data_IF_950543865538
#
_entry.id   IF_950543865538
#
_cell.length_a   1.000
_cell.length_b   1.000
_cell.length_c   1.000
_cell.angle_alpha   90.00
_cell.angle_beta   90.00
_cell.angle_gamma   90.00
#
_symmetry.space_group_name_H-M   'P 1'
#
loop_
_entity.id
_entity.type
_entity.pdbx_description
1 polymer ?
#
# COMPACT_ATOMS: atom_id res chain seq x y z
N UNK A 1 24.86 -17.34 1.36
CA UNK A 1 23.52 -17.67 2.13
C UNK A 1 23.28 -16.95 3.07
N UNK A 2 22.47 -16.11 3.35
CA UNK A 2 22.21 -14.89 4.05
C UNK A 2 20.65 -15.24 4.05
N UNK A 3 20.61 -15.70 5.88
CA UNK A 3 19.56 -15.72 6.49
C UNK A 3 18.86 -14.31 6.84
N UNK A 4 17.53 -14.21 6.26
CA UNK A 4 16.56 -13.07 6.71
C UNK A 4 16.83 -12.81 8.23
N UNK A 5 17.11 -11.36 8.68
CA UNK A 5 16.93 -10.56 9.91
C UNK A 5 15.79 -10.88 10.77
N UNK A 6 14.95 -11.51 10.82
CA UNK A 6 14.10 -11.85 11.72
C UNK A 6 14.52 -11.32 13.06
N UNK A 7 14.84 -10.29 12.90
CA UNK A 7 14.98 -9.20 14.64
C UNK A 7 14.07 -8.29 15.12
N UNK A 8 12.99 -8.05 13.96
CA UNK A 8 11.66 -7.00 14.47
C UNK A 8 10.84 -8.00 14.21
N UNK A 9 9.70 -7.18 15.30
CA UNK A 9 8.25 -8.04 15.69
C UNK A 9 7.37 -7.38 14.36
N UNK A 10 7.63 -8.02 13.39
CA UNK A 10 6.79 -7.54 11.98
C UNK A 10 5.66 -7.82 12.30
N UNK A 11 4.74 -8.11 13.53
CA UNK A 11 3.76 -8.42 14.11
C UNK A 11 3.03 -7.65 14.62
N UNK A 12 3.59 -6.15 15.30
CA UNK A 12 3.20 -5.62 16.11
C UNK A 12 2.34 -4.50 15.25
N UNK A 13 1.09 -4.23 15.85
CA UNK A 13 0.27 -3.30 15.20
C UNK A 13 0.24 -2.01 15.21
N UNK A 14 0.02 -0.93 14.47
CA UNK A 14 0.46 0.46 14.80
C UNK A 14 -0.48 0.90 15.70
N UNK A 15 -0.05 2.18 15.81
CA UNK A 15 -0.90 3.01 17.40
C UNK A 15 -1.18 3.91 17.02
N UNK A 16 -2.13 4.32 17.05
CA UNK A 16 -3.19 5.79 17.47
C UNK A 16 -3.75 5.62 15.32
N UNK A 17 -3.90 4.70 15.25
CA UNK A 17 -4.59 4.01 13.83
C UNK A 17 -6.22 5.02 14.02
N UNK A 18 -6.42 5.68 12.20
CA UNK A 18 -7.39 6.10 12.68
C UNK A 18 -7.60 5.96 10.64
N UNK A 19 -8.91 6.51 10.29
CA UNK A 19 -9.29 6.61 9.15
C UNK A 19 -9.36 7.67 8.01
N UNK A 20 -8.92 7.94 7.11
CA UNK A 20 -9.57 9.31 6.43
C UNK A 20 -10.27 8.60 5.09
N UNK A 21 -10.61 9.42 4.29
CA UNK A 21 -11.37 8.85 3.32
C UNK A 21 -10.67 9.54 2.07
N UNK A 22 -10.00 8.91 0.83
CA UNK A 22 -9.37 9.00 -0.45
C UNK A 22 -10.06 8.69 -1.46
N UNK A 23 -11.07 9.68 -1.67
CA UNK A 23 -11.51 9.21 -3.45
C UNK A 23 -12.51 8.09 -2.74
N UNK A 24 -13.09 8.19 -2.01
CA UNK A 24 -14.39 7.23 -1.49
C UNK A 24 -13.86 5.34 -1.20
N UNK A 25 -12.46 5.36 -0.82
CA UNK A 25 -11.51 4.19 -0.45
C UNK A 25 -10.97 5.02 1.16
N UNK A 26 -11.67 4.43 2.31
CA UNK A 26 -10.68 4.84 3.71
C UNK A 26 -9.12 4.13 3.45
N UNK A 27 -8.47 4.98 3.94
CA UNK A 27 -6.94 4.68 3.94
C UNK A 27 -6.46 5.25 5.45
N UNK A 28 -5.54 3.80 6.13
CA UNK A 28 -5.41 4.47 7.25
C UNK A 28 -4.32 5.37 7.54
N UNK A 29 -4.12 6.02 8.64
CA UNK A 29 -3.49 7.12 9.15
C UNK A 29 -2.64 6.20 10.77
N UNK A 30 -2.10 6.53 11.59
CA UNK A 30 -1.28 5.91 12.06
C UNK A 30 0.09 6.90 12.80
N UNK A 31 0.26 6.67 13.92
CA UNK A 31 1.89 6.76 14.25
C UNK A 31 3.17 6.91 13.65
N UNK A 32 2.99 5.31 12.79
CA UNK A 32 4.30 5.10 11.50
C UNK A 32 4.26 6.15 10.67
N UNK A 33 2.90 6.85 10.34
CA UNK A 33 2.88 7.40 9.30
C UNK A 33 1.42 6.84 8.55
N UNK A 34 1.33 7.56 7.31
CA UNK A 34 1.79 9.16 7.06
C UNK A 34 1.98 9.77 7.68
N UNK A 35 3.01 10.98 7.76
CA UNK A 35 2.68 11.93 8.78
C UNK A 35 2.48 13.01 7.85
N UNK A 36 2.81 12.88 6.54
CA UNK A 36 2.29 14.02 5.66
C UNK A 36 1.59 13.54 4.86
N UNK A 37 -0.07 14.17 4.84
CA UNK A 37 -1.20 13.60 4.15
C UNK A 37 -1.97 14.87 3.23
N UNK A 38 -1.71 14.83 2.14
CA UNK A 38 -2.20 15.95 0.82
C UNK A 38 -2.78 15.09 -0.45
N UNK A 39 -3.23 16.28 -1.42
CA UNK A 39 -3.97 16.05 -2.40
C UNK A 39 -2.72 14.79 -3.56
N UNK A 40 -1.77 15.18 -3.12
CA UNK A 40 -0.58 15.32 -3.87
C UNK A 40 0.70 14.05 -3.50
N UNK A 41 0.48 14.24 -1.93
CA UNK A 41 1.56 13.16 -1.42
C UNK A 41 0.59 12.74 -0.29
N UNK A 42 0.82 11.35 0.58
CA UNK A 42 1.20 10.86 1.29
C UNK A 42 2.40 10.32 1.89
N UNK A 43 3.18 11.05 2.69
CA UNK A 43 4.56 10.60 2.99
C UNK A 43 4.91 10.44 4.35
N UNK A 44 6.29 10.28 5.17
CA UNK A 44 6.69 10.34 6.23
C UNK A 44 6.64 9.29 7.47
N UNK A 45 6.48 7.58 6.61
CA UNK A 45 6.34 6.71 7.07
C UNK A 45 7.72 6.38 7.97
N UNK A 46 7.55 5.69 9.09
CA UNK A 46 8.45 5.10 9.79
C UNK A 46 9.37 4.11 9.37
N UNK A 47 10.71 3.90 9.74
CA UNK A 47 11.67 3.48 9.47
C UNK A 47 11.27 1.62 10.11
N UNK A 48 10.01 1.02 10.07
CA UNK A 48 9.54 0.06 10.82
C UNK A 48 8.81 -0.74 9.98
N UNK A 49 8.34 -1.84 10.72
CA UNK A 49 7.55 -3.60 10.00
C UNK A 49 6.17 -2.78 9.78
N UNK A 50 5.59 -2.05 10.81
CA UNK A 50 4.35 -1.52 10.79
C UNK A 50 4.35 -0.12 9.49
N UNK A 51 5.26 0.91 9.74
CA UNK A 51 5.34 1.87 8.89
C UNK A 51 5.43 1.86 7.32
N UNK A 52 6.33 0.31 7.02
CA UNK A 52 6.54 -0.36 5.53
C UNK A 52 4.92 -0.53 4.92
N UNK A 53 4.13 -1.39 6.11
CA UNK A 53 3.51 -1.94 5.71
C UNK A 53 1.92 -0.52 5.16
N UNK A 54 1.95 0.06 6.19
CA UNK A 54 0.75 1.56 6.01
C UNK A 54 1.40 2.14 4.31
N UNK A 55 2.88 2.33 4.42
CA UNK A 55 3.33 2.82 3.90
C UNK A 55 2.61 2.10 2.13
N UNK A 56 3.04 0.82 2.43
CA UNK A 56 2.34 -0.58 1.33
C UNK A 56 0.95 0.02 0.46
N UNK A 57 0.11 0.05 1.71
CA UNK A 57 -1.40 -0.40 1.57
C UNK A 57 -2.03 1.58 0.66
N UNK A 58 -1.29 2.43 1.62
CA UNK A 58 -1.64 3.76 1.50
C UNK A 58 -1.14 3.69 -0.31
N UNK A 59 -0.16 3.73 -0.61
CA UNK A 59 0.36 3.98 -1.76
C UNK A 59 -0.33 3.43 -2.49
N UNK A 60 -0.83 1.83 -2.47
CA UNK A 60 -1.49 1.45 -3.38
C UNK A 60 -3.25 1.56 -4.05
N UNK A 61 -3.59 2.23 -2.67
CA UNK A 61 -5.29 2.32 -2.56
C UNK A 61 -4.89 4.19 -3.65
N UNK A 62 -4.12 5.03 -2.94
CA UNK A 62 -3.28 6.04 -4.19
C UNK A 62 -3.52 5.84 -5.48
N UNK A 63 -2.50 5.07 -5.67
CA UNK A 63 -2.15 4.48 -7.30
C UNK A 63 -3.08 3.87 -8.04
N UNK A 64 -4.32 3.38 -7.25
CA UNK A 64 -5.33 2.35 -7.92
C UNK A 64 -6.73 3.67 -8.60
N UNK A 65 -6.64 5.21 -7.31
CA UNK A 65 -7.75 5.97 -7.45
C UNK A 65 -7.80 7.09 -7.82
N UNK A 66 -6.30 7.08 -7.88
CA UNK A 66 -5.52 8.97 -8.20
C UNK A 66 -6.46 9.93 -9.29
N UNK A 67 -6.91 10.93 -8.79
CA UNK A 67 -7.92 11.83 -9.55
C UNK A 67 -6.94 11.96 -10.71
N UNK A 68 -7.28 12.64 -12.15
CA UNK A 68 -6.95 13.07 -13.03
C UNK A 68 -5.43 14.32 -12.79
N UNK A 69 -6.19 14.92 -12.21
CA UNK A 69 -5.21 16.00 -11.90
C UNK A 69 -4.32 16.07 -10.63
N UNK A 70 -4.13 14.48 -9.93
CA UNK A 70 -3.22 14.62 -8.99
C UNK A 70 -2.12 13.25 -9.27
N UNK A 71 -2.64 12.68 -9.76
CA UNK A 71 -1.85 11.41 -9.91
C UNK A 71 -0.38 11.41 -10.23
N UNK A 72 -0.22 12.72 -10.98
CA UNK A 72 1.53 12.71 -11.53
C UNK A 72 2.11 13.17 -10.60
N UNK A 73 1.63 14.21 -9.64
CA UNK A 73 2.51 14.41 -8.23
C UNK A 73 2.91 13.10 -7.48
N UNK A 74 1.01 12.47 -7.26
CA UNK A 74 1.43 11.07 -5.96
C UNK A 74 2.59 10.56 -6.81
N UNK A 75 2.17 10.18 -7.91
CA UNK A 75 2.97 9.16 -8.60
C UNK A 75 4.84 9.51 -8.34
N UNK A 76 5.42 10.73 -8.85
CA UNK A 76 6.66 11.32 -8.28
C UNK A 76 6.40 11.00 -7.21
N UNK A 77 5.85 11.17 -6.22
CA UNK A 77 5.94 11.13 -4.50
C UNK A 77 5.81 9.76 -4.18
N UNK A 78 5.07 8.74 -4.35
CA UNK A 78 4.83 7.93 -3.97
C UNK A 78 5.40 6.41 -4.33
N UNK A 79 6.17 6.42 -5.65
CA UNK A 79 6.53 5.50 -6.46
C UNK A 79 8.08 5.41 -6.57
N UNK A 80 8.53 4.42 -6.29
CA UNK A 80 10.25 4.03 -6.46
C UNK A 80 10.47 3.85 -7.74
N UNK A 81 11.60 4.93 -8.27
CA UNK A 81 11.82 4.79 -9.86
C UNK A 81 12.27 3.54 -10.76
N UNK A 82 11.94 3.58 -11.89
CA UNK A 82 12.36 1.71 -12.55
C UNK A 82 11.36 1.55 -13.26
N UNK A 83 11.12 0.90 -14.17
CA UNK A 83 10.56 -0.11 -15.44
C UNK A 83 9.11 -0.18 -14.97
N UNK A 84 8.75 -0.49 -13.34
CA UNK A 84 7.34 -0.53 -13.24
C UNK A 84 6.38 0.32 -13.23
N UNK A 85 7.15 1.35 -12.42
CA UNK A 85 6.83 3.36 -13.03
C UNK A 85 6.62 3.74 -14.02
N UNK A 86 7.44 3.67 -14.40
CA UNK A 86 7.00 3.66 -16.29
C UNK A 86 6.47 3.29 -16.74
N UNK A 87 5.93 1.84 -16.70
CA UNK A 87 5.10 1.24 -17.03
C UNK A 87 3.59 1.52 -16.59
N UNK A 88 3.49 1.58 -15.39
CA UNK A 88 2.04 2.39 -14.58
C UNK A 88 1.95 3.65 -15.14
N UNK A 89 2.92 4.64 -14.98
CA UNK A 89 2.80 6.02 -15.65
C UNK A 89 1.87 5.83 -17.69
N UNK A 90 2.76 5.60 -18.17
CA UNK A 90 2.01 5.22 -19.70
C UNK A 90 0.58 4.41 -19.41
N UNK A 91 0.32 3.15 -18.52
CA UNK A 91 -0.98 2.61 -18.74
C UNK A 91 -1.88 3.75 -17.88
N UNK A 92 -1.74 4.34 -17.01
CA UNK A 92 -2.14 5.57 -16.01
C UNK A 92 -2.70 6.53 -17.19
N UNK A 93 -2.46 7.01 -18.32
CA UNK A 93 -2.27 8.01 -18.47
C UNK A 93 -3.88 7.75 -20.12
N UNK A 94 -4.14 6.29 -20.13
CA UNK A 94 -5.05 5.83 -21.15
C UNK A 94 -6.07 5.74 -19.92
N UNK A 95 -6.33 6.00 -18.71
CA UNK A 95 -7.21 5.96 -17.78
C UNK A 95 -7.72 7.40 -17.56
N UNK A 96 -9.07 7.63 -17.46
CA UNK A 96 -9.95 9.65 -16.45
C UNK A 96 -10.04 8.59 -15.42
N UNK A 97 -9.79 9.12 -14.18
CA UNK A 97 -11.03 8.82 -13.13
C UNK A 97 -11.02 10.43 -12.71
N UNK A 98 -12.53 10.83 -12.59
CA UNK A 98 -13.15 12.06 -12.21
C UNK A 98 -13.98 12.33 -11.09
N UNK A 99 -13.98 10.83 -10.32
CA UNK A 99 -14.98 10.73 -9.52
C UNK A 99 -14.21 9.05 -8.37
N UNK A 100 -15.11 9.79 -7.41
CA UNK A 100 -14.74 8.34 -6.03
C UNK A 100 -14.66 7.49 -6.77
N UNK A 101 -14.62 5.93 -6.17
CA UNK A 101 -14.69 4.57 -5.93
C UNK A 101 -16.28 4.80 -5.53
N UNK A 102 -16.96 4.30 -6.24
CA UNK A 102 -18.57 3.71 -5.75
C UNK A 102 -18.60 2.98 -4.38
N UNK A 103 -19.39 3.43 -3.58
CA UNK A 103 -19.25 2.10 -2.63
C UNK A 103 -20.28 1.07 -2.95
N UNK A 104 -20.45 0.82 -3.80
CA UNK A 104 -20.93 -0.38 -4.16
C UNK A 104 -19.82 -1.73 -4.44
N UNK A 105 -18.57 -0.90 -4.93
CA UNK A 105 -17.44 -1.49 -5.40
C UNK A 105 -15.82 -1.50 -4.44
N UNK A 106 -16.03 0.27 -3.50
CA UNK A 106 -15.28 0.28 -3.09
C UNK A 106 -14.65 -0.98 -1.84
N UNK A 107 -13.53 -1.64 -1.63
CA UNK A 107 -12.97 -2.47 -0.76
C UNK A 107 -13.29 -1.65 0.09
N UNK A 108 -12.96 -2.80 1.45
CA UNK A 108 -12.33 -2.20 2.81
C UNK A 108 -11.19 -3.07 3.03
N UNK A 109 -9.96 -2.12 3.83
CA UNK A 109 -8.67 -2.54 3.83
C UNK A 109 -9.10 -3.54 5.61
N UNK A 110 -8.63 -4.47 5.48
CA UNK A 110 -8.84 -5.60 6.66
C UNK A 110 -7.46 -5.83 7.53
N UNK A 111 -5.97 -5.06 6.88
CA UNK A 111 -5.25 -5.51 7.62
C UNK A 111 -3.82 -6.13 6.55
N UNK A 112 -3.14 -6.07 6.99
CA UNK A 112 -1.78 -6.86 6.39
C UNK A 112 -0.76 -7.98 7.05
N UNK A 113 -0.47 -8.43 6.08
CA UNK A 113 1.06 -9.30 7.18
C UNK A 113 2.48 -8.59 6.48
N UNK A 114 3.62 -8.33 6.49
CA UNK A 114 4.92 -8.12 6.62
C UNK A 114 5.23 -9.63 6.77
N UNK A 115 5.80 -9.53 5.15
CA UNK A 115 6.37 -10.96 4.59
C UNK A 115 8.02 -11.43 4.46
N UNK A 116 8.82 -9.79 3.87
CA UNK A 116 9.88 -9.75 4.42
C UNK A 116 10.27 -8.36 5.20
N UNK A 117 11.25 -7.86 5.85
CA UNK A 117 11.46 -6.55 6.20
C UNK A 117 13.08 -6.12 6.38
N UNK A 118 13.49 -5.36 5.86
CA UNK A 118 15.07 -5.14 5.88
C UNK A 118 14.97 -3.63 5.94
N UNK A 119 15.09 -3.18 7.23
CA UNK A 119 15.57 -1.64 7.72
C UNK A 119 16.42 -0.72 6.78
N UNK A 120 15.61 0.88 6.22
CA UNK A 120 16.42 1.51 5.00
C UNK A 120 16.75 0.74 3.62
N UNK A 121 15.88 -0.10 3.78
CA UNK A 121 16.21 -0.59 2.48
C UNK A 121 15.14 -1.29 1.89
N UNK A 122 14.33 -2.49 1.63
CA UNK A 122 13.03 -2.81 1.59
C UNK A 122 11.97 -3.65 2.25
N UNK A 123 11.10 -3.48 2.18
CA UNK A 123 9.72 -4.37 2.22
C UNK A 123 8.89 -5.14 1.59
N UNK A 124 8.55 -6.27 2.04
CA UNK A 124 7.01 -7.01 1.09
C UNK A 124 6.07 -7.42 2.41
N UNK A 125 4.93 -6.87 1.71
CA UNK A 125 3.47 -6.97 2.37
C UNK A 125 2.73 -7.67 1.43
N UNK A 126 1.73 -8.30 2.19
CA UNK A 126 0.43 -8.84 2.16
C UNK A 126 -0.22 -8.05 2.71
N UNK A 127 -1.43 -6.79 1.79
CA UNK A 127 -2.59 -6.14 2.16
C UNK A 127 -3.51 -7.23 1.95
N UNK A 128 -4.51 -7.36 2.97
CA UNK A 128 -5.92 -7.93 2.47
C UNK A 128 -7.08 -6.80 2.65
N UNK A 129 -7.98 -7.19 1.95
CA UNK A 129 -8.77 -6.41 1.93
C UNK A 129 -10.02 -7.29 1.62
N UNK A 130 -11.56 -6.72 1.89
CA UNK A 130 -13.11 -7.37 1.49
C UNK A 130 -13.56 -6.42 0.86
N UNK A 131 -14.18 -7.06 -0.59
CA UNK A 131 -15.26 -6.27 -1.17
C UNK A 131 -16.72 -6.26 -0.58
N UNK A 132 -17.87 -5.11 -0.83
CA UNK A 132 -18.79 -5.38 -0.46
C UNK A 132 -20.07 -7.15 -1.08
N UNK A 133 -19.31 -7.70 -1.72
CA UNK A 133 -19.74 -8.89 -1.97
C UNK A 133 -19.70 -9.94 -1.21
N UNK A 134 -18.30 -9.79 -0.35
CA UNK A 134 -17.51 -10.74 0.67
C UNK A 134 -16.55 -11.01 0.34
N UNK A 135 -16.68 -11.24 -1.14
CA UNK A 135 -14.76 -11.61 -1.83
C UNK A 135 -13.47 -10.74 -1.03
N UNK A 136 -12.60 -11.85 -0.67
CA UNK A 136 -11.45 -11.47 -0.01
C UNK A 136 -10.29 -11.61 -1.48
N UNK A 137 -9.50 -10.16 -0.81
CA UNK A 137 -8.48 -10.41 -1.71
C UNK A 137 -6.88 -10.36 -1.00
N UNK A 138 -5.98 -11.02 -1.32
CA UNK A 138 -4.58 -10.68 -0.92
C UNK A 138 -3.81 -9.75 -2.06
N UNK A 139 -3.23 -9.00 -1.45
CA UNK A 139 -2.40 -7.84 -2.74
C UNK A 139 -1.12 -7.88 -1.91
N UNK A 140 -0.06 -9.14 -3.06
CA UNK A 140 1.50 -8.68 -2.54
C UNK A 140 2.35 -6.90 -2.97
N UNK A 141 2.54 -6.49 -2.32
CA UNK A 141 3.09 -5.66 -2.79
C UNK A 141 4.51 -5.33 -1.78
N UNK A 142 6.02 -4.12 -2.58
CA UNK A 142 7.29 -4.27 -2.38
C UNK A 142 7.07 -2.75 -1.82
N UNK A 143 8.13 -2.07 -1.08
CA UNK A 143 8.18 -0.76 -1.39
C UNK A 143 9.72 -1.03 -0.75
N UNK A 144 10.51 -0.21 -1.05
CA UNK A 144 11.70 0.40 -0.95
C UNK A 144 11.83 1.51 -0.48
N UNK A 145 13.29 1.79 0.78
CA UNK A 145 13.65 2.96 1.66
C UNK A 145 14.16 3.72 0.50
N UNK A 146 13.79 4.93 0.56
CA UNK A 146 14.64 5.58 -0.63
C UNK A 146 14.44 7.41 -0.09
N UNK A 147 15.80 7.54 0.30
CA UNK A 147 15.77 8.57 1.09
C UNK A 147 15.60 8.42 2.41
N UNK A 148 14.37 9.00 2.55
CA UNK A 148 13.65 9.11 3.67
C UNK A 148 11.73 8.54 4.46
N UNK A 149 11.92 7.94 3.37
CA UNK A 149 10.79 7.47 3.11
C UNK A 149 10.64 5.75 2.30
N UNK A 150 9.45 5.57 2.33
CA UNK A 150 9.13 4.10 1.86
C UNK A 150 8.51 4.68 0.79
N UNK A 151 8.28 4.05 -0.20
CA UNK A 151 7.72 4.35 -1.43
C UNK A 151 7.62 2.64 -2.33
N UNK A 152 6.43 2.90 -2.77
CA UNK A 152 6.02 1.53 -3.67
C UNK A 152 6.86 1.29 -5.14
N UNK A 153 6.98 -0.08 -4.64
CA UNK A 153 8.14 -0.62 -5.87
C UNK A 153 6.90 -1.77 -6.63
N UNK A 154 6.81 -0.99 -7.72
CA UNK A 154 5.94 -2.08 -8.77
C UNK A 154 6.85 -2.90 -9.51
N UNK A 155 5.74 -4.00 -9.70
CA UNK A 155 6.56 -5.27 -10.47
C UNK A 155 7.15 -4.90 -11.76
N UNK A 156 8.18 -5.39 -12.26
CA UNK A 156 8.50 -5.33 -13.47
C UNK A 156 7.92 -5.91 -14.79
N UNK A 157 7.30 -4.74 -15.78
CA UNK A 157 6.45 -5.02 -16.74
C UNK A 157 6.42 -6.75 -17.34
N UNK A 158 7.39 -6.96 -17.26
CA UNK A 158 7.83 -8.77 -17.83
C UNK A 158 7.41 -9.69 -17.01
N UNK A 159 7.20 -9.21 -15.42
CA UNK A 159 6.76 -10.15 -14.35
C UNK A 159 5.63 -10.73 -14.66
N UNK A 160 5.56 -12.29 -14.40
CA UNK A 160 4.27 -13.11 -14.78
C UNK A 160 3.81 -13.87 -13.02
N UNK A 161 4.56 -12.98 -12.31
CA UNK A 161 3.86 -13.08 -10.66
C UNK A 161 2.82 -12.55 -10.33
N UNK A 162 1.81 -13.33 -9.95
CA UNK A 162 -0.01 -12.76 -9.50
C UNK A 162 0.85 -12.05 -8.29
N UNK A 163 -0.15 -10.43 -8.71
CA UNK A 163 0.09 -9.28 -7.11
C UNK A 163 -1.57 -9.05 -6.70
N UNK A 164 -1.86 -9.57 -7.17
CA UNK A 164 -3.62 -9.80 -6.29
C UNK A 164 -3.83 -11.42 -6.78
N UNK A 165 -4.11 -11.87 -5.40
CA UNK A 165 -4.86 -13.50 -5.43
C UNK A 165 -6.07 -13.50 -4.36
N UNK A 166 -7.15 -13.79 -5.17
CA UNK A 166 -8.40 -14.22 -4.34
C UNK A 166 -8.03 -15.37 -3.17
N UNK A 167 -8.39 -14.84 -2.02
CA UNK A 167 -8.48 -16.21 -0.91
C UNK A 167 -10.02 -16.44 -0.55
N UNK A 168 -10.13 -16.81 0.53
CA UNK A 168 -11.44 -17.66 0.62
C UNK A 168 -11.53 -17.78 2.29
N UNK A 169 -10.37 -17.33 2.92
CA UNK A 169 -10.24 -16.47 4.40
C UNK A 169 -9.26 -15.63 4.95
N UNK A 170 -9.02 -14.82 5.97
CA UNK A 170 -8.20 -14.11 6.32
C UNK A 170 -7.06 -14.52 7.14
N UNK A 171 -6.10 -14.81 6.76
CA UNK A 171 -5.08 -15.57 7.71
C UNK A 171 -5.04 -15.31 9.20
N UNK A 172 -4.55 -16.17 10.32
CA UNK A 172 -4.91 -15.57 11.36
C UNK A 172 -3.73 -14.81 11.89
N UNK A 173 -2.52 -14.96 10.74
CA UNK A 173 -1.53 -14.19 11.67
C UNK A 173 -1.48 -12.60 11.28
N UNK A 174 -2.44 -12.03 10.55
CA UNK A 174 -3.23 -11.06 9.83
C UNK A 174 -2.76 -9.69 11.12
N UNK A 175 -2.26 -8.90 11.17
CA UNK A 175 -2.10 -7.52 11.70
C UNK A 175 -3.55 -6.92 11.63
N UNK A 176 -4.66 -7.03 11.91
CA UNK A 176 -5.85 -6.14 11.67
C UNK A 176 -5.63 -4.89 11.99
N UNK A 177 -6.53 -4.08 11.07
CA UNK A 177 -6.73 -2.68 10.84
C UNK A 177 -7.98 -2.70 11.48
N UNK A 178 -7.78 -2.65 12.74
CA UNK A 178 -9.32 -2.71 13.38
C UNK A 178 -9.69 -0.66 13.11
N UNK A 179 -11.31 -0.56 12.90
CA UNK A 179 -11.31 1.34 12.79
C UNK A 179 -11.89 0.86 14.44
N UNK A 180 -11.42 1.40 15.04
CA UNK A 180 -11.96 1.87 17.19
C UNK A 180 -12.85 3.17 16.84
#
# INVERSE_FOLDING_TARGET
>A
MDDPVVGTDVAAPPTGLHWIDYQGIAIPIADQGPHTHSATAATGFADTPAGAALAAIVHTVRMSVAPDRTWSPIAASELAPGPGKDAWIAARTLVSITKPAEKATAPTIIGYRVTAYLSKARAAVTAYTRYPDSSLAATHVRVVWLGEDWLLDLPHPDSTQPTVETIREIPHDTVRLENR
#
